data_IF_977163321592
#
_entry.id   IF_977163321592
#
_cell.length_a   1.000
_cell.length_b   1.000
_cell.length_c   1.000
_cell.angle_alpha   90.00
_cell.angle_beta   90.00
_cell.angle_gamma   90.00
#
_symmetry.space_group_name_H-M   'P 1'
#
loop_
_entity.id
_entity.type
_entity.pdbx_description
1 polymer ?
#
# COMPACT_ATOMS: atom_id res chain seq x y z
N UNK A 1 8.09 -5.37 5.20
CA UNK A 1 9.16 -5.11 4.97
C UNK A 1 9.10 -4.25 3.65
N UNK A 2 10.30 -2.97 3.85
CA UNK A 2 10.95 -1.89 2.51
C UNK A 2 12.15 -1.79 2.93
N UNK A 3 12.82 -1.46 1.80
CA UNK A 3 14.51 -0.97 1.87
C UNK A 3 14.57 -0.32 1.04
N UNK A 4 15.09 0.76 1.09
CA UNK A 4 15.73 1.97 0.11
C UNK A 4 16.89 2.47 0.74
N UNK A 5 17.81 2.36 0.14
CA UNK A 5 19.34 3.11 0.57
C UNK A 5 20.35 2.72 1.45
N UNK A 6 19.98 0.93 1.96
CA UNK A 6 20.46 0.78 2.74
C UNK A 6 20.18 1.10 4.36
N UNK A 7 18.29 1.59 4.15
CA UNK A 7 17.42 1.44 5.45
C UNK A 7 16.56 0.47 5.15
N UNK A 8 16.24 -0.81 6.25
CA UNK A 8 15.13 -1.23 6.23
C UNK A 8 14.27 -0.64 7.08
N UNK A 9 12.91 -1.41 7.02
CA UNK A 9 11.80 -0.63 7.59
C UNK A 9 11.36 -2.64 8.15
N UNK A 10 10.60 -2.35 8.89
CA UNK A 10 10.49 -3.99 9.26
C UNK A 10 9.20 -3.88 10.11
N UNK A 11 7.95 -3.99 9.79
CA UNK A 11 6.49 -4.07 10.89
C UNK A 11 6.29 -5.07 11.45
N UNK A 12 6.21 -4.62 12.35
CA UNK A 12 5.33 -5.69 13.43
C UNK A 12 4.21 -5.19 14.45
N UNK A 13 2.92 -5.41 13.18
CA UNK A 13 1.68 -5.09 13.66
C UNK A 13 1.30 -5.24 14.81
N UNK A 14 1.58 -6.60 15.38
CA UNK A 14 0.94 -7.19 16.80
C UNK A 14 1.64 -7.22 18.19
N UNK A 15 2.86 -5.98 17.80
CA UNK A 15 3.56 -5.73 18.78
C UNK A 15 2.94 -5.30 20.13
N UNK A 16 3.56 -5.51 21.07
CA UNK A 16 3.07 -5.56 22.44
C UNK A 16 3.46 -4.51 23.42
N UNK A 17 4.76 -3.84 23.25
CA UNK A 17 5.02 -2.77 23.43
C UNK A 17 4.82 -1.61 24.65
N UNK A 18 3.31 -1.26 24.19
CA UNK A 18 2.81 -0.78 24.89
C UNK A 18 1.31 -1.35 25.83
N UNK A 19 1.45 -2.59 26.19
CA UNK A 19 0.65 -3.52 26.75
C UNK A 19 -0.68 -3.92 26.23
N UNK A 20 -0.73 -3.50 24.63
CA UNK A 20 -1.39 -3.62 24.13
C UNK A 20 -1.44 -3.89 22.51
N UNK A 21 -1.68 -4.36 21.61
CA UNK A 21 -1.19 -4.53 20.32
C UNK A 21 -1.48 -3.55 18.78
N UNK A 22 -0.72 -1.87 19.70
CA UNK A 22 -0.64 -0.89 18.83
C UNK A 22 0.43 -1.19 17.56
N UNK A 23 0.68 -1.92 17.35
CA UNK A 23 2.25 -2.49 16.22
C UNK A 23 3.04 -1.65 16.95
N UNK A 24 4.51 -1.54 15.67
CA UNK A 24 5.88 -1.27 15.68
C UNK A 24 6.79 -0.95 14.19
N UNK A 25 7.41 -0.54 13.69
CA UNK A 25 7.82 -0.91 13.07
C UNK A 25 9.36 -0.51 12.91
N UNK A 26 10.66 -1.32 12.83
CA UNK A 26 12.02 -1.43 13.30
C UNK A 26 12.61 -1.10 11.75
N UNK A 27 13.85 0.01 12.52
CA UNK A 27 14.63 0.59 11.58
C UNK A 27 16.16 0.09 11.81
N UNK A 28 16.76 -0.40 10.39
CA UNK A 28 18.02 -1.21 10.36
C UNK A 28 18.54 -0.15 9.31
N UNK A 29 20.13 0.06 9.58
CA UNK A 29 20.42 0.56 8.95
C UNK A 29 21.53 -0.75 8.33
N UNK A 30 22.67 -0.70 7.65
CA UNK A 30 23.27 -1.30 6.47
C UNK A 30 24.16 -0.50 6.59
N UNK A 31 25.49 -1.28 7.09
CA UNK A 31 27.03 -0.42 7.39
C UNK A 31 27.69 -0.92 5.63
N UNK A 32 27.66 -1.82 5.09
CA UNK A 32 27.98 -2.43 4.14
C UNK A 32 28.43 -3.55 4.53
N UNK A 33 28.42 -3.98 5.51
CA UNK A 33 28.65 -5.90 6.08
C UNK A 33 27.36 -6.06 7.07
N UNK A 34 26.65 -5.60 7.92
CA UNK A 34 25.49 -6.14 8.57
C UNK A 34 24.63 -4.94 9.00
N UNK A 35 23.67 -5.61 9.36
CA UNK A 35 22.32 -5.16 9.60
C UNK A 35 22.05 -4.60 10.84
N UNK A 36 22.06 -3.42 11.23
CA UNK A 36 22.14 -2.66 13.04
C UNK A 36 20.75 -2.38 13.40
N UNK A 37 19.80 -2.55 13.81
CA UNK A 37 18.50 -2.04 14.24
C UNK A 37 19.20 -0.42 15.18
N UNK A 38 18.88 0.56 14.67
CA UNK A 38 19.11 1.78 14.88
C UNK A 38 17.92 2.81 15.65
N UNK A 39 16.36 2.47 15.12
CA UNK A 39 15.40 2.86 15.81
C UNK A 39 14.36 1.88 15.78
N UNK A 40 13.09 2.32 16.73
CA UNK A 40 11.86 1.81 16.70
C UNK A 40 11.13 2.86 16.52
N UNK A 41 10.19 2.51 15.65
CA UNK A 41 8.73 3.66 15.54
C UNK A 41 7.54 3.26 16.33
N UNK A 42 7.15 4.46 16.66
CA UNK A 42 5.68 4.13 17.40
C UNK A 42 4.99 5.18 17.06
N UNK A 43 3.80 5.51 16.90
CA UNK A 43 2.77 6.39 16.15
C UNK A 43 2.72 7.56 17.88
N UNK A 44 2.50 8.52 17.78
CA UNK A 44 3.01 9.48 19.00
C UNK A 44 1.23 9.21 19.52
N UNK A 45 0.09 8.86 18.95
CA UNK A 45 -1.42 8.43 19.07
C UNK A 45 -1.34 7.44 19.12
N UNK A 46 -0.66 6.31 18.83
CA UNK A 46 -0.98 5.17 19.06
C UNK A 46 -1.66 4.25 20.08
N UNK A 47 -2.71 4.05 19.65
CA UNK A 47 -3.27 3.12 20.56
C UNK A 47 -3.08 1.51 20.39
N UNK A 48 -4.13 1.05 21.01
CA UNK A 48 -4.21 -0.45 21.13
C UNK A 48 -4.87 -1.22 20.31
N UNK A 49 -4.54 -1.93 19.07
CA UNK A 49 -5.06 -2.78 18.31
C UNK A 49 -5.68 -1.50 17.02
N UNK A 50 -4.98 -0.83 16.87
CA UNK A 50 -4.62 0.50 15.57
C UNK A 50 -4.01 -0.72 14.31
N UNK A 51 -2.89 -1.42 14.29
CA UNK A 51 -2.26 -2.53 13.55
C UNK A 51 -0.71 -1.66 12.84
N UNK A 52 -0.33 -0.35 13.73
CA UNK A 52 0.83 0.58 13.14
C UNK A 52 2.06 -0.88 12.69
N UNK A 53 2.32 -0.22 11.85
CA UNK A 53 3.24 -1.22 10.97
C UNK A 53 2.92 -2.54 9.84
N UNK A 54 1.37 -2.58 9.61
CA UNK A 54 0.87 -3.88 9.06
C UNK A 54 1.73 -3.20 7.37
N UNK A 55 1.98 -2.27 6.99
CA UNK A 55 2.44 -2.10 5.90
C UNK A 55 3.43 -1.14 5.82
N UNK A 56 4.51 -1.11 5.29
CA UNK A 56 6.01 -0.18 5.31
C UNK A 56 6.29 0.05 3.86
N UNK A 57 6.35 1.38 3.76
CA UNK A 57 6.99 1.81 2.79
C UNK A 57 8.08 2.90 2.80
N UNK A 58 9.51 2.82 1.67
CA UNK A 58 10.28 4.11 1.96
C UNK A 58 10.46 4.23 0.76
N UNK A 59 10.98 5.70 0.47
CA UNK A 59 11.42 6.22 -0.33
C UNK A 59 12.53 7.40 0.11
N UNK A 60 13.67 7.49 0.08
CA UNK A 60 14.95 8.40 0.40
C UNK A 60 14.67 8.40 2.26
N UNK A 61 14.24 10.09 2.36
CA UNK A 61 14.41 10.26 4.03
C UNK A 61 12.76 9.78 4.20
N UNK A 62 11.90 9.39 3.76
CA UNK A 62 10.12 9.02 3.84
C UNK A 62 10.02 7.94 4.12
N UNK A 63 9.66 7.55 5.20
CA UNK A 63 9.13 6.44 5.56
C UNK A 63 7.06 6.63 5.37
N UNK A 64 6.29 5.60 4.52
CA UNK A 64 5.16 5.65 5.06
C UNK A 64 4.74 4.43 5.49
N UNK A 65 3.34 4.33 6.74
CA UNK A 65 3.33 2.93 7.74
C UNK A 65 2.12 3.26 8.03
N UNK A 66 1.53 2.16 7.25
CA UNK A 66 0.35 1.46 7.18
C UNK A 66 -0.53 0.80 8.92
N UNK A 67 -1.91 1.85 9.39
CA UNK A 67 -2.14 1.61 10.65
C UNK A 67 -3.93 1.26 10.49
N UNK A 68 -4.17 0.08 9.44
CA UNK A 68 -5.77 -0.01 9.20
C UNK A 68 -6.69 -0.69 10.01
N UNK A 69 -6.18 -0.53 11.18
CA UNK A 69 -6.76 -0.91 11.87
C UNK A 69 -7.97 0.30 13.20
N UNK A 70 -6.88 1.59 12.76
CA UNK A 70 -6.89 2.71 13.52
C UNK A 70 -8.71 3.26 13.55
N UNK A 71 -8.97 4.11 15.01
CA UNK A 71 -10.21 4.24 15.17
C UNK A 71 -10.83 5.71 15.33
N UNK A 72 -9.84 6.21 14.97
CA UNK A 72 -9.65 7.99 15.48
C UNK A 72 -11.27 8.27 14.12
N UNK A 73 -11.62 8.32 13.01
CA UNK A 73 -12.46 8.57 12.24
C UNK A 73 -13.50 7.37 12.68
N UNK A 74 -14.13 6.75 13.12
CA UNK A 74 -14.70 5.46 13.25
C UNK A 74 -14.19 4.16 13.38
N UNK A 75 -14.77 3.47 13.83
CA UNK A 75 -13.82 1.83 13.82
C UNK A 75 -13.49 1.21 12.75
N UNK A 76 -12.34 1.14 12.91
CA UNK A 76 -11.41 0.72 11.74
C UNK A 76 -11.28 1.46 10.36
N UNK A 77 -11.34 3.03 10.60
CA UNK A 77 -11.56 3.27 9.51
C UNK A 77 -9.95 3.89 9.08
N UNK A 78 -8.99 3.36 9.76
CA UNK A 78 -7.56 3.08 9.09
C UNK A 78 -6.53 4.39 9.23
N UNK A 79 -5.52 4.66 9.16
CA UNK A 79 -4.52 5.77 9.10
C UNK A 79 -3.49 5.19 8.60
N UNK A 80 -2.68 6.47 7.84
CA UNK A 80 -1.03 6.02 7.30
C UNK A 80 -0.33 7.39 8.22
N UNK A 81 1.10 6.71 8.43
CA UNK A 81 1.83 7.77 8.92
C UNK A 81 2.88 8.21 8.22
N UNK A 82 3.26 9.21 8.12
CA UNK A 82 4.46 9.98 7.17
C UNK A 82 5.70 10.01 8.55
N UNK A 83 6.85 9.24 8.60
CA UNK A 83 8.34 9.97 9.46
C UNK A 83 9.01 10.14 8.57
N UNK A 84 9.61 10.78 8.84
CA UNK A 84 10.93 12.08 8.00
C UNK A 84 12.38 11.60 8.74
N UNK A 85 13.08 10.97 8.32
CA UNK A 85 14.42 11.40 8.41
C UNK A 85 15.05 12.64 8.91
N UNK A 86 15.41 13.48 10.00
CA UNK A 86 15.62 14.36 10.21
C UNK A 86 17.45 14.83 9.56
N UNK A 87 17.95 13.56 9.38
CA UNK A 87 19.31 13.70 9.30
C UNK A 87 20.55 12.64 10.61
N UNK A 88 19.11 12.56 11.78
CA UNK A 88 19.58 11.74 12.77
C UNK A 88 18.91 10.86 13.30
N UNK A 89 17.85 10.66 12.90
CA UNK A 89 16.69 10.38 13.53
C UNK A 89 15.18 9.91 12.82
N UNK A 90 14.51 9.19 12.54
CA UNK A 90 13.03 8.90 11.95
C UNK A 90 12.16 9.46 13.00
N UNK A 91 11.45 11.11 12.68
CA UNK A 91 10.85 11.39 13.79
C UNK A 91 9.34 11.42 13.01
N UNK A 92 7.81 11.07 13.83
CA UNK A 92 6.91 11.01 13.00
C UNK A 92 6.34 12.29 12.38
N UNK A 93 6.09 12.81 10.43
CA UNK A 93 5.93 13.77 10.59
C UNK A 93 4.87 14.48 10.77
N UNK A 94 3.89 13.58 10.09
CA UNK A 94 2.25 13.65 9.91
C UNK A 94 1.30 12.23 10.08
N UNK A 95 0.12 12.37 10.57
CA UNK A 95 -0.96 11.17 10.72
C UNK A 95 -1.90 12.10 9.13
N UNK A 96 -1.93 10.58 8.52
CA UNK A 96 -3.02 11.11 7.06
C UNK A 96 -4.11 10.19 7.54
N UNK A 97 -5.08 10.38 7.21
CA UNK A 97 -6.76 9.82 7.62
C UNK A 97 -7.29 10.28 5.74
N UNK A 98 -8.21 9.47 5.18
CA UNK A 98 -9.02 9.56 3.94
C UNK A 98 -9.96 10.74 4.87
N UNK A 99 -9.77 12.24 3.71
CA UNK A 99 -10.49 12.98 3.54
C UNK A 99 -12.67 12.82 3.55
N UNK A 100 -12.85 11.33 3.39
CA UNK A 100 -13.78 10.87 3.46
C UNK A 100 -14.66 9.44 4.46
N UNK A 101 -12.89 9.31 5.24
CA UNK A 101 -13.08 7.85 6.03
C UNK A 101 -14.22 7.70 7.14
N UNK A 102 -14.75 6.51 7.15
CA UNK A 102 -15.52 6.34 7.96
C UNK A 102 -15.47 4.85 8.27
N UNK A 103 -16.08 4.81 9.08
CA UNK A 103 -16.05 2.83 10.00
C UNK A 103 -15.63 2.35 8.82
N UNK A 104 -14.68 1.27 9.26
CA UNK A 104 -14.40 0.01 8.31
C UNK A 104 -13.97 -0.16 6.85
N UNK A 105 -13.69 1.22 7.08
CA UNK A 105 -12.42 2.13 5.00
C UNK A 105 -11.52 1.18 5.68
N UNK A 106 -10.48 0.58 6.32
CA UNK A 106 -9.67 0.42 6.55
C UNK A 106 -8.39 0.99 5.99
N UNK A 107 -8.49 2.45 5.93
CA UNK A 107 -7.22 2.94 4.93
C UNK A 107 -5.96 2.66 5.84
N UNK A 108 -4.94 2.84 4.61
CA UNK A 108 -3.53 2.21 5.21
C UNK A 108 -3.43 0.76 5.52
N UNK A 109 -4.15 -0.39 4.77
CA UNK A 109 -3.95 -1.51 4.55
C UNK A 109 -3.20 -1.76 3.16
N UNK A 110 -2.81 -0.98 2.76
CA UNK A 110 -1.43 -0.73 1.79
C UNK A 110 -1.02 0.49 1.41
N UNK A 111 0.14 0.73 1.36
CA UNK A 111 1.22 1.78 1.10
C UNK A 111 2.40 1.81 0.41
N UNK A 112 1.96 2.96 -0.81
CA UNK A 112 3.25 3.23 -1.52
C UNK A 112 3.96 4.80 -1.38
N UNK A 113 5.10 4.78 -1.48
CA UNK A 113 5.99 6.17 -1.48
C UNK A 113 6.98 6.64 -2.44
N UNK A 114 6.94 7.41 -2.99
CA UNK A 114 8.31 7.79 -4.14
C UNK A 114 7.77 9.55 -4.21
N UNK A 115 9.14 9.67 -3.70
CA UNK A 115 9.90 11.20 -3.37
C UNK A 115 8.44 12.20 -2.58
N UNK A 116 7.88 13.07 -3.45
CA UNK A 116 6.87 13.69 -2.81
C UNK A 116 5.45 13.19 -2.91
N UNK A 117 5.35 12.15 -3.53
CA UNK A 117 4.27 11.40 -3.49
C UNK A 117 3.78 9.81 -2.51
N UNK A 118 2.71 10.04 -2.09
CA UNK A 118 1.97 8.87 -1.00
C UNK A 118 0.97 8.21 -1.95
N UNK A 119 0.43 6.99 -1.84
CA UNK A 119 -0.63 6.33 -2.17
C UNK A 119 -1.10 5.65 -0.69
N UNK A 120 -2.04 5.38 -0.70
CA UNK A 120 -2.45 4.75 0.48
C UNK A 120 -4.08 4.24 0.41
N UNK A 121 -4.11 2.50 0.31
CA UNK A 121 -4.82 1.94 -0.12
C UNK A 121 -6.06 1.72 0.96
N UNK A 122 -7.30 1.95 0.54
CA UNK A 122 -8.42 1.68 0.72
C UNK A 122 -9.45 -0.16 0.35
N UNK A 123 -9.71 -1.05 0.97
CA UNK A 123 -10.51 -1.54 0.67
C UNK A 123 -11.58 -2.01 1.59
N UNK A 124 -11.86 -2.11 2.95
CA UNK A 124 -13.04 -2.50 3.92
C UNK A 124 -14.03 -1.25 3.33
N UNK A 125 -15.36 -1.75 3.82
CA UNK A 125 -16.70 -0.94 4.13
C UNK A 125 -17.24 -1.89 5.02
N UNK A 126 -18.02 -0.91 5.72
CA UNK A 126 -19.30 -1.17 6.36
C UNK A 126 -20.30 -2.06 5.81
N UNK A 127 -20.19 -1.63 4.69
CA UNK A 127 -21.72 -2.77 3.59
C UNK A 127 -21.32 -3.99 3.36
N UNK A 128 -19.75 -4.12 3.64
CA UNK A 128 -19.29 -5.53 3.22
C UNK A 128 -18.75 -5.20 1.64
N UNK A 129 -19.23 -4.11 0.80
CA UNK A 129 -18.72 -3.88 -0.51
C UNK A 129 -16.96 -3.69 -0.65
N UNK A 130 -16.44 -4.29 -0.29
CA UNK A 130 -14.88 -3.95 -1.05
C UNK A 130 -14.54 -3.86 -2.28
N UNK A 131 -15.04 -3.04 -3.22
CA UNK A 131 -14.67 -2.16 -3.99
C UNK A 131 -13.02 -1.98 -4.12
N UNK A 132 -12.87 -1.03 -3.27
CA UNK A 132 -11.40 -0.34 -3.17
C UNK A 132 -10.90 1.19 -3.40
N UNK A 133 -10.33 1.77 -3.18
CA UNK A 133 -9.47 3.16 -3.81
C UNK A 133 -8.16 3.18 -3.30
N UNK A 134 -7.59 3.91 -3.99
CA UNK A 134 -6.22 4.27 -3.62
C UNK A 134 -6.41 5.86 -3.58
N UNK A 135 -5.79 6.37 -2.38
CA UNK A 135 -6.02 8.04 -2.14
C UNK A 135 -4.52 8.66 -2.36
N UNK A 136 -4.14 9.41 -3.27
CA UNK A 136 -2.90 10.23 -3.50
C UNK A 136 -2.56 11.30 -2.32
N UNK A 137 -1.56 11.23 -1.74
CA UNK A 137 -0.98 12.32 -0.88
C UNK A 137 0.08 13.49 -1.96
N UNK A 138 0.04 14.12 -1.76
CA UNK A 138 1.56 15.08 -2.02
C UNK A 138 2.11 16.01 -1.18
N UNK A 139 3.08 15.91 -0.90
CA UNK A 139 3.72 16.96 -0.15
C UNK A 139 3.86 18.15 -0.68
N UNK A 140 3.38 18.89 -0.06
CA UNK A 140 3.28 20.44 -0.71
C UNK A 140 4.79 21.39 -0.40
N UNK A 141 5.47 20.94 0.23
CA UNK A 141 6.82 21.81 0.80
C UNK A 141 6.64 22.23 2.54
N UNK A 142 5.26 21.67 2.91
CA UNK A 142 4.95 21.78 4.15
C UNK A 142 4.30 20.75 4.88
N UNK A 143 3.50 20.44 4.61
CA UNK A 143 2.33 19.21 4.43
C UNK A 143 2.03 17.96 3.59
N UNK A 144 1.65 16.84 4.09
CA UNK A 144 1.15 15.99 2.90
C UNK A 144 -0.46 16.41 2.95
N UNK A 145 -0.79 16.54 1.27
CA UNK A 145 -2.26 16.97 1.10
C UNK A 145 -2.91 15.96 0.16
N UNK A 146 -4.06 15.42 0.69
CA UNK A 146 -4.92 14.82 -0.40
C UNK A 146 -5.24 15.24 -1.22
N UNK A 147 -4.72 14.94 -2.89
CA UNK A 147 -5.05 15.34 -3.96
C UNK A 147 -6.01 14.91 -4.85
N UNK A 148 -6.05 13.52 -4.78
CA UNK A 148 -7.04 12.26 -5.90
C UNK A 148 -7.68 11.59 -4.56
N UNK A 149 -8.64 10.40 -5.19
CA UNK A 149 -8.73 9.42 -4.95
C UNK A 149 -8.78 8.79 -5.99
N UNK A 150 -8.21 7.34 -6.48
CA UNK A 150 -7.81 7.10 -7.56
C UNK A 150 -9.16 5.21 -7.26
N UNK A 151 -10.01 5.01 -8.26
CA UNK A 151 -10.48 4.21 -8.25
C UNK A 151 -10.34 3.32 -10.09
N UNK A 152 -10.91 2.02 -9.62
CA UNK A 152 -10.69 1.19 -11.08
C UNK A 152 -12.34 1.79 -12.07
N UNK A 153 -12.02 2.10 -13.04
CA UNK A 153 -12.57 2.85 -14.48
C UNK A 153 -14.28 1.40 -14.32
N UNK A 154 -13.81 0.79 -14.39
CA UNK A 154 -14.59 -0.89 -14.29
C UNK A 154 -15.25 -1.46 -13.04
N UNK A 155 -14.58 -0.94 -11.72
CA UNK A 155 -14.33 -1.26 -10.29
C UNK A 155 -15.97 -1.88 -10.33
N UNK A 156 -16.22 -3.02 -9.64
CA UNK A 156 -17.34 -3.80 -9.14
C UNK A 156 -17.28 -3.93 -7.64
N UNK A 157 -18.35 -4.53 -6.49
CA UNK A 157 -18.24 -4.49 -4.93
C UNK A 157 -17.57 -5.93 -4.94
N UNK A 158 -16.53 -6.23 -4.67
CA UNK A 158 -15.45 -7.38 -4.66
C UNK A 158 -14.29 -7.60 -4.62
N UNK A 159 -14.24 -6.24 -6.02
CA UNK A 159 -12.78 -6.59 -6.68
C UNK A 159 -11.07 -6.18 -6.08
N UNK A 160 -11.68 -5.29 -5.15
CA UNK A 160 -10.65 -5.72 -3.51
C UNK A 160 -9.39 -4.49 -4.56
N UNK A 161 -9.82 -3.10 -5.21
CA UNK A 161 -8.64 -2.02 -5.39
C UNK A 161 -7.95 -2.35 -4.91
N UNK A 162 -6.86 -1.47 -4.84
CA UNK A 162 -5.78 -0.99 -3.55
C UNK A 162 -5.57 -1.86 -2.51
N UNK A 163 -5.84 -3.32 -3.23
CA UNK A 163 -5.01 -4.36 -2.05
C UNK A 163 -3.53 -4.67 -1.78
N UNK A 164 -2.84 -3.78 -3.08
CA UNK A 164 -1.50 -3.96 -3.19
C UNK A 164 -1.34 -2.62 -3.82
N UNK A 165 0.18 -1.97 -4.10
CA UNK A 165 0.21 -0.68 -4.87
C UNK A 165 1.73 -0.54 -4.60
N UNK A 166 2.78 -0.29 -6.00
CA UNK A 166 3.64 0.22 -6.40
C UNK A 166 3.73 1.76 -7.10
N UNK A 167 4.59 2.41 -6.37
CA UNK A 167 4.53 3.65 -6.92
C UNK A 167 6.37 3.40 -7.88
N UNK A 168 6.61 4.14 -8.95
CA UNK A 168 7.55 4.69 -9.19
C UNK A 168 7.30 5.95 -10.10
N UNK A 169 7.96 7.43 -9.77
CA UNK A 169 7.90 8.04 -10.46
C UNK A 169 6.10 9.07 -10.79
N UNK A 170 6.01 9.38 -11.93
CA UNK A 170 4.33 9.30 -11.73
C UNK A 170 3.62 8.45 -12.62
N UNK A 171 3.78 6.41 -12.29
CA UNK A 171 3.21 5.51 -12.36
C UNK A 171 2.99 4.79 -11.41
N UNK A 172 2.13 4.47 -10.63
CA UNK A 172 0.92 3.64 -9.92
C UNK A 172 0.76 2.36 -10.24
N UNK A 173 1.32 1.78 -9.97
CA UNK A 173 0.32 0.10 -10.47
C UNK A 173 0.02 -0.55 -9.36
N UNK A 174 -1.56 -0.84 -9.26
CA UNK A 174 -2.98 -0.65 -8.19
C UNK A 174 -3.25 -2.61 -8.51
N UNK A 175 -3.72 -2.88 -7.56
CA UNK A 175 -4.06 -4.20 -7.80
C UNK A 175 -5.21 -4.58 -7.63
N UNK A 176 -5.97 -5.42 -7.99
CA UNK A 176 -7.62 -5.76 -7.66
C UNK A 176 -7.42 -6.66 -8.13
N UNK A 177 -7.40 -8.54 -6.88
CA UNK A 177 -7.18 -9.60 -7.22
C UNK A 177 -8.36 -10.18 -7.13
N UNK A 178 -9.61 -9.22 -6.36
CA UNK A 178 -11.08 -10.19 -6.85
C UNK A 178 -11.73 -9.68 -7.52
N UNK A 179 -11.48 -9.00 -9.07
CA UNK A 179 -12.01 -8.78 -10.55
C UNK A 179 -12.17 -9.55 -11.10
N UNK A 180 -13.65 -9.53 -11.66
CA UNK A 180 -13.79 -11.20 -12.19
C UNK A 180 -14.57 -10.81 -13.57
N UNK A 181 -14.24 -9.53 -14.07
CA UNK A 181 -14.32 -9.65 -15.61
C UNK A 181 -13.37 -10.77 -16.37
N UNK A 182 -12.75 -11.67 -16.21
CA UNK A 182 -12.24 -12.46 -16.73
C UNK A 182 -12.33 -13.38 -16.20
N UNK A 183 -13.38 -13.85 -15.59
CA UNK A 183 -13.36 -15.36 -14.65
C UNK A 183 -13.49 -14.84 -13.06
N UNK A 184 -14.26 -15.49 -12.16
CA UNK A 184 -14.52 -15.20 -10.90
C UNK A 184 -13.02 -15.00 -10.06
N UNK A 185 -13.24 -14.46 -9.31
CA UNK A 185 -11.65 -13.73 -8.90
C UNK A 185 -10.17 -14.27 -9.77
N UNK A 186 -10.47 -13.86 -10.81
CA UNK A 186 -9.34 -13.94 -12.13
C UNK A 186 -8.18 -12.88 -11.35
N UNK A 187 -8.53 -11.68 -11.14
CA UNK A 187 -8.05 -10.26 -10.81
C UNK A 187 -7.41 -9.76 -11.98
N UNK A 188 -6.76 -8.71 -11.72
CA UNK A 188 -6.44 -7.47 -12.54
C UNK A 188 -5.29 -6.38 -11.65
N UNK A 189 -4.85 -5.97 -12.30
CA UNK A 189 -3.83 -4.63 -11.91
C UNK A 189 -3.96 -3.28 -12.79
N UNK A 190 -4.04 -2.39 -12.59
CA UNK A 190 -4.44 -1.07 -13.11
C UNK A 190 -3.61 -0.41 -13.10
N UNK A 191 -3.06 0.80 -14.14
CA UNK A 191 -1.77 1.42 -14.40
C UNK A 191 -2.64 3.13 -14.28
N UNK A 192 -1.85 3.60 -13.57
CA UNK A 192 -2.14 5.12 -13.33
C UNK A 192 -1.30 6.20 -13.64
N UNK A 193 -0.95 6.76 -14.33
CA UNK A 193 0.22 8.26 -14.39
C UNK A 193 -0.59 9.49 -14.75
N UNK A 194 0.38 10.17 -13.81
CA UNK A 194 0.21 11.43 -13.54
C UNK A 194 0.65 12.27 -14.75
N UNK A 195 0.11 13.11 -15.45
CA UNK A 195 0.35 14.09 -16.58
C UNK A 195 1.06 15.27 -15.92
N UNK A 196 0.93 15.41 -14.80
CA UNK A 196 1.41 16.70 -14.24
C UNK A 196 0.32 17.54 -13.66
N UNK A 197 -0.53 17.54 -13.97
CA UNK A 197 -1.92 17.51 -12.81
C UNK A 197 -2.80 17.04 -12.22
N UNK A 198 -2.73 15.52 -13.05
CA UNK A 198 -3.88 14.59 -12.46
C UNK A 198 -3.54 13.57 -12.60
N UNK A 199 -3.83 12.21 -12.05
CA UNK A 199 -3.47 10.51 -12.47
C UNK A 199 -4.83 10.32 -13.05
N UNK A 200 -4.56 9.40 -14.30
CA UNK A 200 -5.29 8.75 -14.68
C UNK A 200 -5.31 7.59 -15.23
N UNK A 201 -6.35 6.88 -15.50
CA UNK A 201 -6.46 5.40 -15.53
C UNK A 201 -5.33 4.87 -17.08
N UNK A 202 -4.40 4.85 -16.86
CA UNK A 202 -3.69 4.14 -19.00
C UNK A 202 -4.12 3.36 -19.34
N UNK A 203 -4.47 1.76 -18.33
CA UNK A 203 -4.35 0.61 -18.53
C UNK A 203 -4.74 0.05 -17.56
N UNK A 204 -5.71 -0.89 -17.90
CA UNK A 204 -6.29 -2.26 -17.26
C UNK A 204 -5.35 -3.77 -17.75
N UNK A 205 -4.47 -4.40 -16.93
CA UNK A 205 -4.08 -5.17 -16.95
C UNK A 205 -4.77 -7.08 -16.30
N UNK A 206 -4.63 -7.87 -17.18
CA UNK A 206 -5.11 -9.31 -17.25
C UNK A 206 -4.29 -10.34 -16.95
N UNK A 207 -4.82 -11.23 -16.86
CA UNK A 207 -3.44 -12.51 -17.04
C UNK A 207 -4.13 -13.14 -18.29
N UNK A 208 -3.24 -13.98 -19.19
CA UNK A 208 -3.43 -13.96 -20.60
C UNK A 208 -4.11 -15.35 -20.80
N UNK A 209 -4.36 -15.87 -19.70
CA UNK A 209 -4.92 -16.94 -19.69
C UNK A 209 -6.56 -17.52 -19.05
N UNK A 210 -6.99 -16.10 -18.86
CA UNK A 210 -8.33 -15.84 -18.27
C UNK A 210 -9.15 -17.15 -17.26
N UNK A 211 -8.01 -17.20 -16.50
CA UNK A 211 -8.49 -17.95 -15.24
C UNK A 211 -8.92 -17.73 -13.96
N UNK A 212 -9.94 -18.35 -13.57
CA UNK A 212 -10.91 -17.94 -12.21
C UNK A 212 -9.98 -18.45 -10.86
N UNK A 213 -9.90 -18.01 -10.19
CA UNK A 213 -9.33 -17.98 -8.86
C UNK A 213 -8.02 -17.96 -9.06
N UNK A 214 -6.86 -17.42 -10.07
CA UNK A 214 -5.59 -16.68 -10.32
C UNK A 214 -5.65 -16.03 -9.25
N UNK A 215 -6.22 -15.02 -8.47
CA UNK A 215 -5.85 -13.83 -7.96
C UNK A 215 -4.93 -13.13 -8.65
N UNK A 216 -4.97 -12.80 -9.61
CA UNK A 216 -3.92 -11.41 -11.02
C UNK A 216 -3.86 -10.56 -9.88
N UNK A 217 -2.92 -9.64 -9.83
CA UNK A 217 -2.36 -8.59 -9.12
C UNK A 217 -2.59 -8.84 -7.34
N UNK A 218 -2.94 -10.28 -6.89
CA UNK A 218 -2.74 -10.31 -5.35
C UNK A 218 -1.12 -9.24 -4.71
N UNK A 219 0.11 -9.63 -5.77
CA UNK A 219 1.35 -8.77 -5.20
C UNK A 219 1.64 -8.06 -6.45
N UNK A 220 2.23 -6.77 -6.30
CA UNK A 220 2.93 -5.84 -7.42
C UNK A 220 3.79 -5.42 -7.21
N UNK A 221 5.03 -5.24 -7.95
CA UNK A 221 5.79 -4.18 -7.85
C UNK A 221 6.24 -3.92 -9.12
N UNK A 222 7.40 -2.79 -8.85
CA UNK A 222 7.78 -2.01 -9.91
C UNK A 222 8.83 -1.42 -9.77
N UNK A 223 9.65 -1.02 -11.44
CA UNK A 223 10.80 -0.54 -11.09
C UNK A 223 10.67 0.43 -12.87
N UNK A 224 10.74 1.73 -13.07
CA UNK A 224 10.36 2.22 -13.70
C UNK A 224 9.54 1.75 -14.87
N UNK A 225 9.38 1.55 -16.13
CA UNK A 225 8.52 0.92 -16.92
C UNK A 225 8.47 -0.72 -16.70
N UNK A 226 8.75 -1.12 -15.92
CA UNK A 226 8.82 -2.53 -15.66
C UNK A 226 7.85 -2.51 -14.54
N UNK A 227 6.60 -3.59 -15.20
CA UNK A 227 5.45 -3.88 -13.84
C UNK A 227 5.85 -5.42 -13.74
N UNK A 228 5.95 -6.21 -12.43
CA UNK A 228 5.71 -7.32 -12.02
C UNK A 228 4.31 -7.84 -11.03
N UNK A 229 3.53 -8.87 -11.62
CA UNK A 229 2.50 -8.66 -11.01
C UNK A 229 2.08 -10.13 -10.33
N UNK A 230 1.95 -10.58 -9.63
CA UNK A 230 2.04 -12.10 -9.00
C UNK A 230 -0.01 -12.42 -9.49
N UNK A 231 -0.09 -14.00 -9.55
CA UNK A 231 -1.25 -14.47 -9.13
C UNK A 231 -0.67 -15.47 -8.27
N UNK A 232 -0.98 -15.72 -6.87
CA UNK A 232 -0.74 -16.54 -6.34
C UNK A 232 -1.39 -18.23 -5.98
N UNK A 233 -2.13 -18.10 -6.97
CA UNK A 233 -3.19 -19.48 -6.74
C UNK A 233 -3.22 -19.96 -8.32
N UNK A 234 -2.42 -19.41 -9.44
CA UNK A 234 -2.27 -19.32 -10.67
C UNK A 234 -2.03 -21.16 -10.54
N UNK A 235 -2.66 -21.66 -11.52
CA UNK A 235 -2.82 -23.36 -11.86
C UNK A 235 -2.31 -24.01 -13.11
N UNK A 236 -1.63 -23.64 -13.68
CA UNK A 236 -1.23 -23.70 -14.95
C UNK A 236 0.04 -25.20 -14.44
N UNK A 237 0.93 -24.78 -13.35
CA UNK A 237 1.59 -25.76 -13.29
C UNK A 237 1.43 -26.50 -11.89
N UNK A 238 0.24 -26.89 -11.94
CA UNK A 238 -0.37 -28.03 -10.68
C UNK A 238 -1.15 -26.71 -9.97
N UNK A 239 -1.93 -27.14 -8.96
CA UNK A 239 -3.16 -26.70 -7.91
C UNK A 239 -1.85 -25.62 -7.09
N UNK A 240 -2.42 -24.50 -7.15
CA UNK A 240 -1.88 -23.13 -6.69
C UNK A 240 -0.33 -23.09 -6.93
N UNK A 241 0.08 -23.49 -7.96
CA UNK A 241 1.89 -23.54 -8.55
C UNK A 241 2.28 -21.40 -8.42
N UNK A 242 1.17 -20.70 -8.72
CA UNK A 242 1.40 -19.54 -8.90
C UNK A 242 2.10 -19.10 -9.84
N UNK A 243 2.05 -17.54 -10.49
CA UNK A 243 2.32 -16.93 -11.84
C UNK A 243 3.08 -15.53 -11.00
N UNK A 244 4.10 -15.26 -11.42
CA UNK A 244 4.62 -13.63 -11.83
C UNK A 244 4.65 -13.70 -13.32
N UNK A 245 4.15 -12.12 -13.55
CA UNK A 245 3.81 -11.60 -15.16
C UNK A 245 4.52 -10.48 -14.91
N UNK A 246 5.11 -10.43 -16.02
CA UNK A 246 6.17 -9.10 -16.42
C UNK A 246 5.60 -7.89 -17.56
N UNK A 247 5.35 -7.11 -17.34
CA UNK A 247 4.91 -6.09 -18.37
C UNK A 247 5.91 -4.60 -18.64
N UNK A 248 5.90 -3.99 -19.85
CA UNK A 248 6.65 -3.13 -20.46
C UNK A 248 5.71 -1.91 -20.04
N UNK A 249 5.61 -1.10 -19.67
CA UNK A 249 4.67 -0.25 -19.92
C UNK A 249 4.87 1.15 -20.43
#
# INVERSE_FOLDING_TARGET
MAISDGVALIGASDDYDNRNRSGSVYVFQFDGSQWTEEQKLTPYDGTAYDGFGHRVAISADVALIGAYADDDNGKNSGAAYVFRFDGCQWVEEQKLTASDGVAYDKFGVSVAVSADVALIGEYGSDKGDTLGSAYVFRFDGSQWVEVQNLTASDGTAGDKFAHTMALSDNTALIGAYGDDDSGTDSGSAYVFRFDGSQWTEEQKLTSSEEIANDWFGYSVAMSDEVALIGAFRDHDNGNNSGAAYVFNL
#
